data_IF_736044012212
#
_entry.id   IF_736044012212
#
_cell.length_a   1.000
_cell.length_b   1.000
_cell.length_c   1.000
_cell.angle_alpha   90.00
_cell.angle_beta   90.00
_cell.angle_gamma   90.00
#
_symmetry.space_group_name_H-M   'P 1'
#
loop_
_entity.id
_entity.type
_entity.pdbx_description
1 polymer ?
#
# COMPACT_ATOMS: atom_id res chain seq x y z
N UNK A 1 0.54 -3.29 30.68
CA UNK A 1 1.75 -3.31 29.93
C UNK A 1 2.21 -1.74 29.67
N UNK A 2 3.60 -1.46 29.90
CA UNK A 2 3.89 -0.09 29.93
C UNK A 2 3.76 0.54 29.23
N UNK A 3 3.66 1.96 28.88
CA UNK A 3 3.62 2.24 27.10
C UNK A 3 5.13 2.67 27.07
N UNK A 4 5.89 2.83 27.17
CA UNK A 4 6.99 2.07 26.77
C UNK A 4 7.79 0.54 25.52
N UNK A 5 7.19 -0.05 26.53
CA UNK A 5 7.08 -1.54 26.08
C UNK A 5 6.43 -1.76 24.58
N UNK A 6 5.32 -1.28 24.81
CA UNK A 6 4.21 -0.83 23.88
C UNK A 6 4.64 -0.48 22.46
N UNK A 7 5.24 0.81 23.25
CA UNK A 7 6.18 1.37 21.37
C UNK A 7 7.35 0.57 21.07
N UNK A 8 7.76 -0.21 21.77
CA UNK A 8 8.81 -0.89 21.84
C UNK A 8 8.04 -2.39 20.70
N UNK A 9 7.26 -2.39 20.94
CA UNK A 9 6.57 -4.20 20.16
C UNK A 9 6.00 -3.07 19.19
N UNK A 10 5.31 -2.33 18.80
CA UNK A 10 4.67 -1.59 18.13
C UNK A 10 6.11 -1.23 16.79
N UNK A 11 7.39 -0.86 17.23
CA UNK A 11 8.77 -0.55 16.44
C UNK A 11 9.21 -2.13 15.78
N UNK A 12 8.99 -3.07 16.66
CA UNK A 12 9.31 -4.56 15.92
C UNK A 12 7.90 -5.12 15.27
N UNK A 13 7.05 -4.99 15.41
CA UNK A 13 5.83 -5.20 14.64
C UNK A 13 6.00 -4.31 13.49
N UNK A 14 6.33 -3.17 13.19
CA UNK A 14 6.27 -2.70 11.76
C UNK A 14 7.65 -3.10 11.21
N UNK A 15 8.66 -3.36 11.70
CA UNK A 15 9.74 -3.64 11.35
C UNK A 15 9.83 -5.15 10.71
N UNK A 16 9.10 -6.09 11.25
CA UNK A 16 8.93 -7.15 10.77
C UNK A 16 8.11 -7.20 9.58
N UNK A 17 7.06 -6.71 9.98
CA UNK A 17 6.40 -6.27 8.52
C UNK A 17 6.54 -6.05 7.08
N UNK A 18 7.50 -5.02 7.42
CA UNK A 18 8.21 -4.02 6.57
C UNK A 18 9.38 -5.31 5.76
N UNK A 19 9.94 -6.32 6.62
CA UNK A 19 10.83 -7.15 6.49
C UNK A 19 9.90 -8.18 5.65
N UNK A 20 9.20 -8.69 5.96
CA UNK A 20 8.01 -9.63 5.48
C UNK A 20 7.65 -9.78 4.12
N UNK A 21 7.82 -8.16 3.80
CA UNK A 21 7.00 -7.79 2.66
C UNK A 21 7.89 -7.19 1.21
N UNK A 22 9.14 -6.93 2.41
CA UNK A 22 10.45 -6.99 1.40
C UNK A 22 10.69 -8.43 0.38
N UNK A 23 10.70 -9.39 1.86
CA UNK A 23 11.28 -10.48 1.05
C UNK A 23 10.28 -11.28 -0.06
N UNK A 24 8.93 -11.19 0.64
CA UNK A 24 7.58 -11.43 -0.40
C UNK A 24 7.69 -10.75 -1.91
N UNK A 25 8.45 -9.54 -2.13
CA UNK A 25 8.29 -8.52 -3.15
C UNK A 25 10.04 -8.70 -3.71
N UNK A 26 10.87 -9.24 -3.30
CA UNK A 26 12.21 -9.18 -3.83
C UNK A 26 12.57 -8.68 -5.53
N UNK A 27 11.20 -9.02 -6.26
CA UNK A 27 11.73 -8.70 -7.59
C UNK A 27 11.84 -7.24 -7.42
N UNK A 28 10.48 -6.35 -6.74
CA UNK A 28 10.49 -5.08 -6.89
C UNK A 28 11.54 -4.38 -6.44
N UNK A 29 13.06 -5.15 -5.41
CA UNK A 29 14.00 -4.21 -5.15
C UNK A 29 15.41 -4.36 -5.80
N UNK A 30 15.46 -5.77 -6.07
CA UNK A 30 16.45 -6.53 -6.85
C UNK A 30 16.27 -7.45 -7.62
N UNK A 31 16.87 -7.52 -8.79
CA UNK A 31 16.60 -8.74 -9.70
C UNK A 31 16.49 -8.54 -10.88
N UNK A 32 16.82 -9.25 -12.22
CA UNK A 32 16.76 -9.07 -13.64
C UNK A 32 15.15 -8.78 -13.95
N UNK A 33 14.57 -8.10 -13.94
CA UNK A 33 13.16 -7.98 -14.10
C UNK A 33 13.04 -7.36 -15.95
N UNK A 34 12.09 -6.94 -16.48
CA UNK A 34 11.50 -6.77 -17.43
C UNK A 34 10.95 -5.59 -17.26
N UNK A 35 10.11 -5.61 -15.88
CA UNK A 35 9.11 -4.21 -15.63
C UNK A 35 10.48 -3.11 -15.44
N UNK A 36 10.29 -2.46 -16.40
CA UNK A 36 11.30 -0.97 -16.24
C UNK A 36 10.75 -0.13 -14.71
N UNK A 37 12.24 -0.10 -14.49
CA UNK A 37 12.01 1.33 -13.13
C UNK A 37 11.72 2.69 -13.48
N UNK A 38 11.21 3.00 -12.85
CA UNK A 38 10.40 4.62 -13.32
C UNK A 38 11.31 5.45 -12.06
N UNK A 39 12.45 6.05 -12.42
CA UNK A 39 13.24 7.37 -11.51
C UNK A 39 12.32 8.46 -11.39
N UNK A 40 12.10 9.10 -9.96
CA UNK A 40 11.60 10.31 -9.84
C UNK A 40 12.52 11.57 -11.13
N UNK A 41 13.80 11.09 -10.87
CA UNK A 41 14.47 12.14 -11.90
C UNK A 41 14.75 11.31 -13.34
N UNK A 42 13.96 12.94 -14.48
CA UNK A 42 14.53 12.31 -16.01
C UNK A 42 15.55 11.93 -16.23
N UNK A 43 16.01 11.28 -17.13
CA UNK A 43 17.62 10.66 -17.55
C UNK A 43 18.32 10.21 -16.36
N UNK A 44 18.42 10.27 -14.98
CA UNK A 44 18.71 8.83 -14.31
C UNK A 44 18.16 7.55 -14.19
N UNK A 45 19.04 6.58 -14.74
CA UNK A 45 18.69 5.32 -15.44
C UNK A 45 18.24 4.44 -14.54
N UNK A 46 18.70 4.72 -12.66
CA UNK A 46 18.10 3.55 -11.22
C UNK A 46 19.67 2.76 -11.39
N UNK A 47 19.66 2.22 -10.43
CA UNK A 47 20.76 1.61 -9.95
C UNK A 47 20.79 0.18 -11.14
N UNK A 48 21.09 -0.27 -12.48
CA UNK A 48 20.96 -1.31 -12.61
C UNK A 48 21.14 -2.99 -11.94
N UNK A 49 20.78 -3.80 -12.26
CA UNK A 49 21.45 -5.16 -12.11
C UNK A 49 22.42 -5.42 -12.51
N UNK A 50 23.70 -6.27 -11.31
CA UNK A 50 23.21 -7.22 -10.11
C UNK A 50 23.23 -5.74 -8.83
N UNK A 51 24.07 -4.65 -9.17
CA UNK A 51 23.96 -3.64 -8.01
C UNK A 51 22.79 -3.35 -6.96
N UNK A 52 21.90 -3.20 -7.34
CA UNK A 52 20.58 -3.64 -7.09
C UNK A 52 20.41 -4.21 -5.74
N UNK A 53 20.97 -5.57 -5.95
CA UNK A 53 21.62 -6.31 -5.01
C UNK A 53 21.84 -5.74 -3.23
N UNK A 54 23.06 -4.51 -3.70
CA UNK A 54 23.51 -4.23 -2.77
C UNK A 54 22.74 -3.09 -1.68
N UNK A 55 21.87 -2.56 -3.13
CA UNK A 55 20.98 -1.68 -2.12
C UNK A 55 20.06 -2.50 -1.03
N UNK A 56 19.47 -3.43 -2.25
CA UNK A 56 18.86 -4.32 -1.03
C UNK A 56 18.87 -4.79 0.11
N UNK A 57 20.57 -5.36 0.21
CA UNK A 57 21.23 -5.42 1.18
C UNK A 57 21.53 -4.43 2.60
N UNK A 58 22.46 -3.36 1.53
CA UNK A 58 22.08 -2.56 2.77
C UNK A 58 20.67 -1.68 2.99
N UNK A 59 19.56 -1.91 2.54
CA UNK A 59 18.13 -2.28 3.32
C UNK A 59 17.88 -3.00 4.42
N UNK A 60 18.21 -4.56 4.35
CA UNK A 60 18.37 -5.36 5.08
C UNK A 60 18.82 -5.56 6.55
N UNK A 61 20.22 -4.85 6.04
CA UNK A 61 20.83 -4.43 7.62
C UNK A 61 20.42 -3.19 8.16
N UNK A 62 20.04 -1.77 7.72
CA UNK A 62 19.25 -1.26 8.15
C UNK A 62 18.27 -1.62 9.30
N UNK A 63 17.07 -2.51 8.69
CA UNK A 63 16.20 -3.02 8.77
C UNK A 63 16.63 -3.95 10.43
N UNK A 64 17.96 -4.84 10.27
CA UNK A 64 18.54 -5.42 11.19
C UNK A 64 19.05 -4.56 12.66
N UNK A 65 19.47 -3.52 11.80
CA UNK A 65 20.11 -2.69 13.12
C UNK A 65 19.17 -2.06 13.77
N UNK A 66 17.90 -1.39 12.90
CA UNK A 66 16.44 -1.34 13.72
C UNK A 66 16.43 -1.53 14.54
N UNK A 67 15.89 -3.47 14.26
CA UNK A 67 15.80 -3.97 15.50
C UNK A 67 16.62 -4.31 16.47
N UNK A 68 18.13 -4.08 16.59
CA UNK A 68 19.08 -4.81 17.36
C UNK A 68 18.93 -3.85 18.55
N UNK A 69 19.05 -2.44 18.30
CA UNK A 69 18.81 -0.95 19.32
C UNK A 69 17.48 -0.22 19.36
N UNK A 70 18.04 0.47 20.59
CA UNK A 70 16.82 1.53 20.77
C UNK A 70 17.57 3.28 20.12
N UNK A 71 18.38 2.69 19.78
CA UNK A 71 19.15 4.10 19.44
C UNK A 71 18.34 4.66 18.09
N UNK A 72 18.27 5.48 17.77
CA UNK A 72 17.50 6.32 17.04
C UNK A 72 18.14 6.13 14.82
N UNK A 73 19.70 6.41 15.70
CA UNK A 73 20.35 6.81 14.20
C UNK A 73 19.88 5.50 13.09
N UNK A 74 19.75 4.33 13.36
CA UNK A 74 19.69 3.27 12.34
C UNK A 74 18.56 3.44 11.67
N UNK A 75 17.02 3.89 12.88
CA UNK A 75 15.79 4.07 12.25
C UNK A 75 15.64 5.48 11.56
N UNK A 76 16.60 6.40 11.36
CA UNK A 76 17.02 7.55 10.64
C UNK A 76 17.49 7.06 9.37
N UNK A 77 18.74 6.71 9.27
CA UNK A 77 19.37 6.01 8.26
C UNK A 77 18.30 4.65 7.22
N UNK A 78 17.75 4.09 8.11
CA UNK A 78 16.28 3.33 6.93
C UNK A 78 15.32 4.15 6.81
N UNK A 79 14.56 5.06 7.37
CA UNK A 79 13.74 5.76 6.89
C UNK A 79 14.34 6.88 5.37
N UNK A 80 15.77 7.66 5.84
CA UNK A 80 16.45 8.33 4.29
C UNK A 80 16.60 7.28 3.11
N UNK A 81 17.26 6.12 3.71
CA UNK A 81 17.77 4.80 2.80
C UNK A 81 16.46 4.70 1.91
N UNK A 82 15.27 4.29 2.73
CA UNK A 82 14.19 4.03 2.10
C UNK A 82 13.10 4.86 1.15
N UNK A 83 13.38 6.12 1.42
CA UNK A 83 12.76 7.30 0.88
C UNK A 83 13.66 7.63 -0.15
N UNK A 84 15.17 7.24 -0.44
CA UNK A 84 16.25 7.29 -1.83
C UNK A 84 16.13 6.03 -2.60
N UNK A 85 15.21 4.67 -1.99
CA UNK A 85 15.22 3.65 -2.45
C UNK A 85 13.36 3.65 -3.57
N UNK A 86 12.70 4.86 -3.13
CA UNK A 86 11.27 5.11 -3.85
C UNK A 86 11.74 7.04 -4.93
N UNK A 87 12.93 7.48 -4.89
CA UNK A 87 13.52 7.98 -6.59
C UNK A 87 14.52 7.22 -6.83
N UNK A 88 14.92 5.71 -6.51
CA UNK A 88 15.29 5.35 -7.76
C UNK A 88 14.57 3.95 -8.54
N UNK A 89 13.34 4.04 -7.87
CA UNK A 89 12.21 3.21 -8.51
C UNK A 89 10.95 3.56 -7.76
N UNK A 90 9.36 4.34 -8.37
CA UNK A 90 8.61 5.24 -7.98
C UNK A 90 7.88 4.00 -8.04
N UNK A 91 7.70 2.16 -8.26
CA UNK A 91 6.99 1.29 -8.42
C UNK A 91 7.27 0.96 -6.91
N UNK A 92 8.07 1.30 -6.00
CA UNK A 92 8.18 1.15 -4.66
C UNK A 92 7.13 1.54 -3.65
N UNK A 93 6.72 3.27 -3.98
CA UNK A 93 5.69 4.00 -3.51
C UNK A 93 4.41 2.77 -3.25
N UNK A 94 4.56 1.88 -2.39
CA UNK A 94 3.28 0.63 -2.48
C UNK A 94 2.67 1.18 -1.11
N UNK A 95 1.28 1.13 -0.86
CA UNK A 95 0.89 1.48 0.33
C UNK A 95 1.06 1.01 1.47
N UNK A 96 1.27 -0.37 1.79
CA UNK A 96 2.21 -0.93 3.05
C UNK A 96 3.28 -0.57 3.25
N UNK A 97 4.17 0.30 1.90
CA UNK A 97 5.87 0.44 2.94
C UNK A 97 5.91 1.67 3.00
N UNK A 98 4.80 2.64 2.30
CA UNK A 98 4.56 4.26 3.11
C UNK A 98 4.30 4.28 4.22
N UNK A 99 3.58 3.39 4.62
CA UNK A 99 2.41 3.26 5.74
C UNK A 99 4.10 2.75 7.10
N UNK A 100 4.58 1.71 6.89
CA UNK A 100 5.21 1.60 7.40
C UNK A 100 6.64 2.48 7.72
N UNK A 101 7.04 3.21 6.94
CA UNK A 101 8.28 4.16 7.17
C UNK A 101 7.31 5.25 7.70
N UNK A 102 6.32 5.42 7.58
CA UNK A 102 5.63 6.94 8.20
C UNK A 102 5.31 6.57 9.50
N UNK A 103 5.35 5.30 10.18
CA UNK A 103 5.24 4.47 11.08
C UNK A 103 6.46 4.73 11.94
N UNK A 104 7.26 4.58 11.47
CA UNK A 104 8.59 4.48 11.68
C UNK A 104 9.13 6.11 11.98
N UNK A 105 8.80 6.65 10.98
CA UNK A 105 9.22 8.16 11.07
C UNK A 105 8.20 8.68 12.45
N UNK A 106 7.55 8.22 12.70
CA UNK A 106 6.47 8.73 14.33
C UNK A 106 7.19 8.17 15.15
N UNK A 107 7.50 7.57 14.77
CA UNK A 107 8.18 6.40 16.48
C UNK A 107 9.44 7.15 16.66
N UNK A 108 10.42 8.07 15.65
CA UNK A 108 11.44 8.74 15.87
C UNK A 108 11.07 10.49 17.29
N UNK A 109 10.05 10.52 16.99
CA UNK A 109 9.81 11.28 17.94
C UNK A 109 9.83 11.18 19.51
N UNK A 110 9.64 9.75 19.49
CA UNK A 110 9.71 9.41 20.60
C UNK A 110 10.99 9.43 21.74
N UNK A 111 10.97 9.93 22.90
CA UNK A 111 12.41 10.34 24.06
C UNK A 111 12.00 9.34 24.82
N UNK A 112 13.53 8.38 25.27
CA UNK A 112 13.77 7.77 26.15
C UNK A 112 13.71 8.25 27.79
N UNK A 113 13.55 9.67 27.66
CA UNK A 113 13.65 10.53 29.11
C UNK A 113 12.43 9.64 29.93
N UNK A 114 12.73 9.09 30.91
CA UNK A 114 11.91 8.97 32.56
C UNK A 114 10.82 10.00 32.35
N UNK A 115 11.48 11.43 32.55
CA UNK A 115 10.44 12.65 33.25
C UNK A 115 9.69 13.53 32.46
N UNK A 116 9.31 12.62 30.87
CA UNK A 116 8.52 13.45 30.03
C UNK A 116 7.22 12.36 30.06
N UNK A 117 6.64 11.84 30.20
CA UNK A 117 5.21 11.32 30.41
C UNK A 117 4.12 11.61 28.79
N UNK A 118 4.30 12.91 28.72
CA UNK A 118 3.39 13.71 27.87
C UNK A 118 3.86 13.23 26.26
N UNK A 119 5.19 13.22 25.82
CA UNK A 119 5.95 12.90 24.78
C UNK A 119 5.72 11.26 24.22
N UNK A 120 5.62 10.56 24.69
CA UNK A 120 4.88 9.10 25.24
C UNK A 120 3.43 8.71 24.63
N UNK A 121 2.63 9.87 25.16
CA UNK A 121 1.13 9.98 24.49
C UNK A 121 1.48 10.10 23.40
N UNK A 122 1.89 11.74 23.02
CA UNK A 122 1.41 12.62 21.78
C UNK A 122 2.24 11.25 20.60
N UNK A 123 3.12 10.72 20.43
CA UNK A 123 3.49 9.55 19.83
C UNK A 123 3.03 8.00 19.53
N UNK A 124 2.43 7.88 20.97
CA UNK A 124 1.37 6.93 20.74
C UNK A 124 -0.27 7.09 19.99
N UNK A 125 -0.78 8.26 20.47
CA UNK A 125 -1.99 9.09 19.90
C UNK A 125 -1.69 9.29 18.23
N UNK A 126 -0.44 9.78 17.95
CA UNK A 126 -0.21 9.85 16.67
C UNK A 126 -0.60 8.04 15.24
N UNK A 127 0.05 7.47 16.50
CA UNK A 127 0.32 5.99 15.85
C UNK A 127 -1.43 5.41 15.36
N UNK A 128 -2.13 6.06 16.76
CA UNK A 128 -3.53 5.70 17.15
C UNK A 128 -4.12 6.27 15.52
N UNK A 129 -3.87 7.97 15.48
CA UNK A 129 -4.32 8.76 14.73
C UNK A 129 -4.21 8.06 12.79
N UNK A 130 -3.17 7.88 12.97
CA UNK A 130 -2.26 7.46 11.26
C UNK A 130 -2.71 5.77 11.11
N UNK A 131 -3.47 4.71 11.66
CA UNK A 131 -4.26 3.85 11.84
C UNK A 131 -5.54 4.30 11.32
N UNK A 132 -5.88 4.90 12.04
CA UNK A 132 -7.68 5.29 12.15
C UNK A 132 -7.66 5.61 10.41
N UNK A 133 -6.92 6.79 10.51
CA UNK A 133 -6.88 7.51 8.81
C UNK A 133 -6.76 6.61 7.57
N UNK A 134 -5.95 5.29 7.95
CA UNK A 134 -5.45 4.96 6.93
C UNK A 134 -7.22 3.61 6.43
N UNK A 135 -8.31 3.55 7.96
CA UNK A 135 -9.48 2.54 7.39
C UNK A 135 -10.72 3.94 6.81
N UNK A 136 -10.13 5.53 7.36
CA UNK A 136 -10.93 6.20 6.96
C UNK A 136 -11.19 7.04 5.91
N UNK A 137 -9.64 6.95 5.03
CA UNK A 137 -8.99 6.87 3.96
C UNK A 137 -9.38 5.54 2.70
N UNK A 138 -9.12 4.67 3.55
CA UNK A 138 -9.34 3.17 2.36
C UNK A 138 -11.37 3.56 2.71
N UNK A 139 -12.23 3.84 3.32
CA UNK A 139 -13.52 3.61 2.79
C UNK A 139 -14.05 4.26 2.50
N UNK A 140 -13.53 6.17 2.26
CA UNK A 140 -13.55 6.90 1.43
C UNK A 140 -13.34 6.92 -0.35
N UNK A 141 -12.58 6.25 -0.36
CA UNK A 141 -11.69 5.91 -1.49
C UNK A 141 -12.56 4.88 -2.76
N UNK A 142 -12.87 3.82 -1.43
CA UNK A 142 -14.47 3.11 -2.19
C UNK A 142 -15.71 3.13 -2.41
N UNK A 143 -16.10 4.44 -2.12
CA UNK A 143 -17.31 5.21 -1.97
C UNK A 143 -16.99 5.25 -3.85
N UNK A 144 -17.25 4.77 -4.56
CA UNK A 144 -17.59 4.69 -6.28
C UNK A 144 -18.30 3.51 -6.71
N UNK A 145 -19.21 3.70 -7.95
CA UNK A 145 -19.34 2.65 -9.07
C UNK A 145 -19.20 1.48 -9.44
N UNK A 146 -17.77 1.57 -9.12
CA UNK A 146 -16.65 0.58 -9.51
C UNK A 146 -15.79 -0.53 -8.24
N UNK A 147 -16.41 -0.01 -7.23
CA UNK A 147 -15.61 -0.81 -6.16
C UNK A 147 -16.51 -2.24 -6.26
N UNK A 148 -17.75 -2.47 -5.83
CA UNK A 148 -19.15 -3.19 -5.80
C UNK A 148 -18.84 -4.26 -7.13
N UNK A 149 -18.67 -4.23 -8.25
CA UNK A 149 -19.10 -5.01 -9.73
C UNK A 149 -17.90 -4.97 -9.71
N UNK A 150 -16.30 -4.45 -9.62
CA UNK A 150 -14.82 -4.78 -9.99
C UNK A 150 -14.34 -5.47 -8.98
N UNK A 151 -13.96 -5.06 -7.96
CA UNK A 151 -12.71 -5.52 -6.68
C UNK A 151 -13.79 -6.32 -5.64
N UNK A 152 -14.85 -6.03 -5.52
CA UNK A 152 -15.71 -6.83 -4.50
C UNK A 152 -16.02 -8.09 -4.64
N UNK A 153 -16.73 -8.17 -6.26
CA UNK A 153 -17.39 -9.22 -6.99
C UNK A 153 -16.06 -10.26 -6.72
N UNK A 154 -15.05 -9.24 -7.62
CA UNK A 154 -13.66 -10.63 -7.82
C UNK A 154 -13.21 -11.26 -6.47
N UNK A 155 -12.81 -10.33 -5.33
CA UNK A 155 -12.60 -11.00 -4.25
C UNK A 155 -13.68 -12.43 -3.35
N UNK A 156 -15.36 -11.60 -3.25
CA UNK A 156 -15.89 -12.54 -3.02
C UNK A 156 -16.41 -13.64 -4.08
N UNK A 157 -15.79 -13.87 -5.56
CA UNK A 157 -15.94 -15.11 -5.98
C UNK A 157 -14.46 -15.92 -5.35
N UNK A 158 -13.92 -16.07 -4.83
CA UNK A 158 -12.85 -17.09 -3.87
C UNK A 158 -13.79 -18.21 -3.01
N UNK A 159 -15.05 -17.82 -2.80
CA UNK A 159 -16.27 -18.44 -2.25
C UNK A 159 -16.95 -18.92 -3.55
N UNK A 160 -16.64 -18.97 -5.01
CA UNK A 160 -17.41 -20.29 -5.78
C UNK A 160 -17.72 -21.98 -5.58
N UNK A 161 -16.21 -22.27 -4.57
CA UNK A 161 -16.45 -23.76 -4.48
C UNK A 161 -17.58 -24.28 -3.56
N UNK A 162 -17.89 -22.82 -2.67
CA UNK A 162 -18.21 -23.51 -1.72
C UNK A 162 -19.22 -22.72 -1.82
N UNK A 163 -19.65 -21.17 -2.29
CA UNK A 163 -21.19 -20.65 -2.86
C UNK A 163 -21.67 -21.00 -3.90
N UNK A 164 -22.92 -21.56 -3.97
CA UNK A 164 -23.99 -20.85 -4.79
C UNK A 164 -23.79 -19.78 -5.19
N UNK A 165 -23.90 -19.96 -6.39
CA UNK A 165 -24.42 -18.24 -7.27
C UNK A 165 -25.24 -17.56 -6.91
N UNK A 166 -26.55 -18.00 -6.47
CA UNK A 166 -27.13 -16.93 -5.87
C UNK A 166 -26.35 -16.44 -4.52
N UNK A 167 -25.92 -17.51 -3.45
CA UNK A 167 -25.44 -16.78 -2.52
C UNK A 167 -24.45 -16.06 -2.54
N UNK A 168 -23.44 -16.36 -3.52
CA UNK A 168 -22.36 -15.01 -4.17
C UNK A 168 -23.11 -14.13 -4.22
N UNK A 169 -24.11 -13.84 -5.40
CA UNK A 169 -24.93 -12.47 -5.51
C UNK A 169 -25.61 -11.92 -4.29
N UNK A 170 -25.84 -12.91 -3.31
CA UNK A 170 -26.11 -11.81 -2.15
C UNK A 170 -25.43 -11.78 -1.36
N UNK A 171 -23.70 -12.26 -1.14
CA UNK A 171 -23.11 -11.22 -0.35
C UNK A 171 -22.56 -10.67 -1.13
N UNK A 172 -22.24 -10.14 -2.47
CA UNK A 172 -21.98 -9.07 -3.43
C UNK A 172 -22.75 -7.83 -2.83
N UNK A 173 -24.02 -8.27 -3.00
CA UNK A 173 -24.61 -6.81 -2.22
C UNK A 173 -24.21 -6.17 -0.60
N UNK A 174 -23.66 -7.10 -0.04
CA UNK A 174 -23.07 -6.63 0.88
C UNK A 174 -22.14 -5.60 1.16
N UNK A 175 -21.09 -5.58 -0.39
CA UNK A 175 -20.03 -4.41 -0.64
C UNK A 175 -20.16 -3.19 -1.16
N UNK A 176 -21.70 -2.71 -0.86
CA UNK A 176 -22.30 -1.40 -0.84
C UNK A 176 -22.01 -1.14 0.60
N UNK A 177 -21.98 -1.81 1.75
CA UNK A 177 -21.94 -1.45 2.92
C UNK A 177 -20.07 -1.61 3.38
N UNK A 178 -19.74 -2.07 2.88
CA UNK A 178 -17.84 -2.37 3.00
C UNK A 178 -17.32 -0.56 2.72
N UNK A 179 -17.78 0.26 2.26
CA UNK A 179 -16.52 1.43 2.40
C UNK A 179 -17.33 2.07 3.78
N UNK A 180 -18.71 2.34 3.88
CA UNK A 180 -19.12 2.89 5.27
C UNK A 180 -18.77 1.99 6.33
N UNK A 181 -18.55 1.26 6.27
CA UNK A 181 -18.22 0.09 7.31
C UNK A 181 -16.71 0.39 7.86
N UNK A 182 -16.04 0.31 6.66
CA UNK A 182 -14.45 1.09 7.17
C UNK A 182 -14.40 2.51 7.80
N UNK A 183 -15.00 3.46 6.92
CA UNK A 183 -14.69 4.85 7.27
C UNK A 183 -15.90 4.47 8.89
N UNK A 184 -16.64 3.59 9.28
CA UNK A 184 -17.11 4.31 10.47
C UNK A 184 -15.94 3.45 11.32
N UNK A 185 -15.40 1.92 11.50
CA UNK A 185 -14.20 1.89 12.19
C UNK A 185 -13.10 2.50 12.22
N UNK A 186 -12.88 3.51 11.66
CA UNK A 186 -11.59 4.30 11.32
C UNK A 186 -11.89 5.57 12.14
N UNK A 187 -13.50 5.95 12.45
CA UNK A 187 -13.74 6.56 13.16
C UNK A 187 -14.21 6.24 14.69
N UNK A 188 -14.89 5.57 14.79
CA UNK A 188 -14.85 4.62 16.40
C UNK A 188 -13.46 4.14 16.72
N UNK A 189 -13.17 4.08 16.36
CA UNK A 189 -11.48 3.46 16.90
C UNK A 189 -11.00 4.92 17.71
N UNK A 190 -11.44 5.55 17.18
CA UNK A 190 -10.78 6.76 17.92
C UNK A 190 -11.52 6.89 19.31
N UNK A 191 -12.64 6.47 19.32
CA UNK A 191 -13.64 6.65 20.68
C UNK A 191 -13.34 5.47 21.24
N UNK A 192 -12.83 5.60 22.72
CA UNK A 192 -12.39 4.78 23.68
C UNK A 192 -13.20 3.44 24.07
N UNK A 193 -14.18 4.16 24.16
CA UNK A 193 -15.38 3.47 24.78
C UNK A 193 -16.19 2.27 23.74
N UNK A 194 -15.76 2.68 22.42
CA UNK A 194 -16.00 1.76 21.49
C UNK A 194 -15.78 0.63 21.13
N UNK A 195 -14.41 0.81 21.83
CA UNK A 195 -12.88 0.02 21.20
C UNK A 195 -13.12 -1.55 21.59
N UNK A 196 -14.36 -1.97 22.57
CA UNK A 196 -14.34 -3.32 22.85
C UNK A 196 -15.18 -4.37 21.70
N UNK A 197 -15.76 -3.08 21.23
CA UNK A 197 -16.87 -3.71 19.71
C UNK A 197 -16.04 -3.69 18.84
N UNK A 198 -15.33 -2.50 18.26
CA UNK A 198 -15.09 -2.31 16.73
C UNK A 198 -12.99 -2.79 16.86
N UNK A 199 -12.25 -3.24 17.76
CA UNK A 199 -11.43 -3.91 17.87
C UNK A 199 -11.73 -5.20 16.91
N UNK A 200 -12.72 -6.26 17.80
CA UNK A 200 -13.03 -7.59 17.42
C UNK A 200 -13.36 -7.33 15.96
N UNK A 201 -14.19 -6.32 15.56
CA UNK A 201 -15.03 -6.03 14.22
C UNK A 201 -13.50 -5.80 13.08
N UNK A 202 -12.61 -5.24 13.13
CA UNK A 202 -11.45 -4.85 12.80
C UNK A 202 -10.67 -5.97 12.66
N UNK A 203 -10.54 -6.69 13.47
CA UNK A 203 -9.48 -8.13 13.14
C UNK A 203 -10.74 -9.18 12.21
N UNK A 204 -11.62 -9.06 12.38
CA UNK A 204 -12.60 -10.17 11.05
C UNK A 204 -12.51 -9.37 10.46
N UNK A 205 -12.71 -8.14 10.05
CA UNK A 205 -12.25 -7.71 8.70
C UNK A 205 -11.07 -8.10 7.70
N UNK A 206 -9.58 -7.99 9.04
CA UNK A 206 -8.31 -8.24 7.75
C UNK A 206 -8.43 -10.10 7.72
N UNK A 207 -9.09 -10.98 8.78
CA UNK A 207 -8.88 -12.59 8.60
C UNK A 207 -9.90 -12.52 7.08
N UNK A 208 -11.14 -12.23 6.96
CA UNK A 208 -11.84 -11.84 6.05
C UNK A 208 -11.14 -11.71 4.63
N UNK A 209 -10.55 -10.89 4.64
CA UNK A 209 -9.33 -10.37 3.80
C UNK A 209 -8.19 -11.25 3.62
N UNK A 210 -7.99 -12.19 4.64
CA UNK A 210 -6.60 -12.80 4.45
C UNK A 210 -7.40 -14.39 3.96
N UNK A 211 -8.62 -14.42 4.04
CA UNK A 211 -9.09 -15.70 3.73
C UNK A 211 -9.37 -15.73 1.59
N UNK A 212 -9.80 -14.54 1.55
CA UNK A 212 -10.26 -13.87 0.32
C UNK A 212 -9.56 -13.79 -0.41
N UNK A 213 -7.91 -13.44 0.04
CA UNK A 213 -7.01 -13.40 -1.37
C UNK A 213 -5.64 -13.90 -0.59
N UNK A 214 -5.88 -14.61 0.23
CA UNK A 214 -4.60 -15.57 0.64
C UNK A 214 -4.60 -16.99 -0.36
N UNK A 215 -3.37 -17.83 0.09
CA UNK A 215 -3.78 -19.22 -0.27
C UNK A 215 -4.61 -19.93 -0.42
N UNK A 216 -6.20 -19.99 0.63
CA UNK A 216 -7.62 -20.39 0.29
C UNK A 216 -8.40 -20.26 -0.81
N UNK A 217 -7.68 -18.76 -0.76
CA UNK A 217 -8.67 -17.89 -1.99
C UNK A 217 -8.17 -17.63 -3.42
N UNK A 218 -8.10 -16.39 -3.72
CA UNK A 218 -7.14 -16.30 -4.93
C UNK A 218 -6.14 -15.96 -5.27
N UNK A 219 -5.02 -16.44 -4.18
CA UNK A 219 -3.95 -16.61 -3.61
C UNK A 219 -2.95 -15.74 -4.92
N UNK A 220 -3.39 -13.95 -4.63
CA UNK A 220 -3.41 -12.83 -5.34
C UNK A 220 -2.09 -12.30 -4.43
N UNK A 221 -1.31 -11.25 -5.25
CA UNK A 221 -0.56 -10.02 -3.86
C UNK A 221 0.07 -10.67 -2.53
N UNK A 222 1.16 -11.77 -2.62
CA UNK A 222 1.34 -12.18 -1.10
C UNK A 222 1.88 -11.12 -0.12
N UNK A 223 1.82 -10.25 -0.85
CA UNK A 223 2.47 -8.87 0.10
C UNK A 223 1.34 -8.58 0.89
N UNK A 224 0.66 -8.77 0.92
CA UNK A 224 -1.13 -8.02 1.25
C UNK A 224 -1.31 -9.33 2.86
N UNK A 225 -0.71 -10.25 2.23
CA UNK A 225 -0.53 -11.21 3.67
C UNK A 225 -0.06 -10.87 5.16
N UNK A 226 1.17 -10.38 4.87
CA UNK A 226 1.88 -9.75 6.02
C UNK A 226 0.83 -8.66 6.23
N UNK A 227 1.01 -7.50 5.29
CA UNK A 227 0.33 -6.26 5.81
C UNK A 227 -0.83 -6.90 6.68
N UNK A 228 -2.01 -7.59 6.28
CA UNK A 228 -3.17 -8.01 7.02
C UNK A 228 -2.81 -8.41 8.35
N UNK A 229 -1.37 -9.55 8.19
CA UNK A 229 -1.44 -9.91 9.96
C UNK A 229 -0.58 -8.75 11.06
N UNK A 230 0.25 -7.85 10.39
CA UNK A 230 0.88 -6.77 10.51
C UNK A 230 -0.74 -5.81 11.45
N UNK A 231 -1.39 -5.06 10.62
CA UNK A 231 -2.73 -4.57 10.91
C UNK A 231 -3.45 -5.31 11.88
N UNK A 232 -3.57 -6.25 12.02
CA UNK A 232 -4.22 -7.04 13.29
C UNK A 232 -3.55 -6.82 14.58
N UNK A 233 -2.11 -6.83 14.56
CA UNK A 233 -1.18 -6.78 15.66
C UNK A 233 -0.90 -4.84 16.15
N UNK A 234 -0.99 -4.62 15.18
CA UNK A 234 -1.14 -2.70 15.63
C UNK A 234 -2.71 -2.23 15.95
N UNK A 235 -3.50 -3.20 15.33
CA UNK A 235 -4.67 -2.49 16.51
C UNK A 235 -5.03 -3.34 17.41
N UNK A 236 -4.54 -4.46 17.89
CA UNK A 236 -4.34 -4.86 19.13
C UNK A 236 -3.41 -4.15 20.39
N UNK A 237 -1.98 -3.54 19.69
CA UNK A 237 -1.00 -2.80 20.21
C UNK A 237 -1.66 -1.28 20.73
N UNK A 238 -2.47 -0.47 19.63
CA UNK A 238 -2.82 0.52 19.56
C UNK A 238 -4.38 0.60 20.06
N UNK A 239 -5.20 -0.34 20.13
CA UNK A 239 -6.60 0.16 21.06
C UNK A 239 -7.21 -0.99 21.79
N UNK A 240 -6.13 -2.38 22.13
CA UNK A 240 -7.01 -3.13 22.89
C UNK A 240 -7.02 -2.76 24.32
N UNK A 241 -6.39 -2.05 24.86
CA UNK A 241 -5.86 -1.68 26.27
C UNK A 241 -6.43 -0.47 26.94
N UNK A 242 -7.49 -0.25 27.26
CA UNK A 242 -8.86 0.64 27.63
C UNK A 242 -8.31 1.26 28.48
N UNK A 243 -7.30 0.43 29.95
CA UNK A 243 -7.77 1.08 31.02
C UNK A 243 -6.44 1.58 31.78
N UNK A 244 -5.33 2.31 30.58
CA UNK A 244 -3.86 3.10 30.92
C UNK A 244 -4.36 3.89 30.12
N UNK A 245 -5.00 4.57 29.05
CA UNK A 245 -4.82 5.65 28.16
C UNK A 245 -5.56 6.70 28.54
N UNK A 246 -4.69 8.09 28.91
CA UNK A 246 -5.29 9.24 29.26
C UNK A 246 -6.12 9.62 28.03
N UNK A 247 -7.41 9.83 27.94
CA UNK A 247 -8.46 10.48 27.28
C UNK A 247 -7.56 11.18 25.96
N UNK A 248 -8.01 11.41 24.57
CA UNK A 248 -7.62 12.30 23.17
C UNK A 248 -7.75 13.26 23.75
N UNK A 249 -6.26 14.04 24.29
CA UNK A 249 -6.64 15.13 24.87
C UNK A 249 -6.14 16.13 23.75
N UNK A 250 -7.68 16.56 22.67
CA UNK A 250 -6.87 17.32 22.01
C UNK A 250 -6.17 18.30 22.35
N UNK A 251 -5.73 19.03 23.38
CA UNK A 251 -5.45 20.30 23.73
C UNK A 251 -3.64 19.36 23.52
N UNK A 252 -2.94 17.91 23.52
CA UNK A 252 -2.37 17.72 23.50
C UNK A 252 -1.83 17.40 22.03
N UNK A 253 -2.96 17.12 21.15
CA UNK A 253 -2.37 17.19 19.93
C UNK A 253 -2.01 18.10 18.83
N UNK A 254 -2.24 18.99 19.45
CA UNK A 254 -1.54 20.21 18.70
C UNK A 254 -0.22 20.98 19.16
N UNK A 255 0.30 19.90 19.56
CA UNK A 255 1.88 20.43 20.27
C UNK A 255 2.83 19.55 19.62
N UNK A 256 2.68 18.62 19.15
CA UNK A 256 3.43 17.42 18.44
C UNK A 256 3.81 17.44 17.10
N UNK A 257 5.00 17.48 16.14
CA UNK A 257 5.41 17.85 15.36
C UNK A 257 4.86 16.01 14.44
N UNK A 258 5.33 14.92 15.50
CA UNK A 258 4.54 13.83 14.20
C UNK A 258 3.11 14.01 13.99
N UNK A 259 2.11 14.70 15.36
CA UNK A 259 0.82 14.95 14.87
C UNK A 259 0.63 15.51 13.66
N UNK A 260 0.96 16.74 13.24
CA UNK A 260 1.13 17.51 12.20
C UNK A 260 1.34 16.90 11.04
N UNK A 261 2.37 15.88 10.85
CA UNK A 261 3.08 14.79 9.71
C UNK A 261 2.05 14.04 9.60
N UNK A 262 1.26 13.17 10.58
CA UNK A 262 -0.28 12.05 10.26
C UNK A 262 -1.11 12.93 9.92
N UNK A 263 -1.57 14.23 10.40
CA UNK A 263 -3.11 15.17 9.68
C UNK A 263 -2.77 15.05 7.95
N UNK A 264 -1.41 15.88 7.89
CA UNK A 264 -0.88 16.50 6.52
C UNK A 264 -0.71 15.10 5.59
N UNK A 265 0.01 14.19 6.08
CA UNK A 265 0.12 13.23 4.77
C UNK A 265 -1.15 12.11 4.56
N UNK A 266 -1.86 12.15 5.83
CA UNK A 266 -2.57 11.03 5.89
C UNK A 266 -4.02 11.24 6.00
N UNK A 267 -4.20 13.05 5.76
CA UNK A 267 -5.35 12.99 5.84
C UNK A 267 -6.07 14.32 4.91
N UNK A 268 -4.92 15.40 5.07
CA UNK A 268 -4.94 16.41 4.38
C UNK A 268 -4.50 16.23 2.58
N UNK A 269 -3.23 15.68 2.52
CA UNK A 269 -3.26 15.24 0.73
C UNK A 269 -4.27 14.24 0.37
N UNK A 270 -4.37 12.90 1.16
CA UNK A 270 -5.55 12.31 0.36
C UNK A 270 -6.65 12.85 -0.30
N UNK A 271 -7.48 13.91 0.70
CA UNK A 271 -8.25 14.95 -0.22
C UNK A 271 -8.09 15.32 -1.44
N UNK A 272 -7.10 15.76 -1.94
CA UNK A 272 -6.95 15.92 -3.32
C UNK A 272 -6.43 14.98 -4.31
N UNK A 273 -6.58 13.66 -3.44
CA UNK A 273 -6.35 12.42 -4.59
C UNK A 273 -7.87 12.38 -5.08
N UNK A 274 -8.99 12.54 -4.33
CA UNK A 274 -10.08 12.52 -4.52
C UNK A 274 -10.76 13.47 -5.96
N UNK A 275 -10.14 14.27 -5.93
CA UNK A 275 -9.89 15.35 -7.29
C UNK A 275 -8.60 14.76 -8.35
N UNK A 276 -8.15 13.44 -8.45
CA UNK A 276 -7.07 13.28 -9.14
C UNK A 276 -5.66 14.18 -8.93
N UNK A 277 -5.76 15.00 -7.97
CA UNK A 277 -4.43 15.78 -7.58
C UNK A 277 -3.22 15.20 -6.61
N UNK A 278 -3.39 13.75 -6.53
CA UNK A 278 -2.44 13.25 -5.27
C UNK A 278 -3.01 11.66 -5.54
N UNK A 279 -1.30 10.94 -5.33
CA UNK A 279 -1.18 9.52 -5.81
C UNK A 279 -2.05 8.79 -4.96
N UNK A 280 -2.50 7.91 -6.01
CA UNK A 280 -3.59 7.06 -5.37
C UNK A 280 -3.46 6.11 -4.32
N UNK A 281 -2.47 5.23 -4.07
CA UNK A 281 -1.44 4.97 -3.78
C UNK A 281 -0.86 5.25 -2.17
N UNK A 282 -0.45 6.64 -1.91
CA UNK A 282 -0.51 7.05 -0.87
C UNK A 282 -1.49 8.06 -0.43
N UNK A 283 -2.57 7.89 -0.66
CA UNK A 283 -4.13 7.92 -0.05
C UNK A 283 -4.81 6.72 0.27
N UNK A 284 -4.37 5.29 0.60
CA UNK A 284 -4.68 4.51 0.66
C UNK A 284 -5.88 3.85 -0.19
N UNK A 285 -5.76 3.79 -1.12
CA UNK A 285 -6.99 3.81 -2.61
C UNK A 285 -6.33 2.09 -2.47
N UNK A 286 -5.62 1.42 -2.14
CA UNK A 286 -5.53 -0.11 -2.73
C UNK A 286 -7.13 -0.86 -2.84
N UNK A 287 -7.19 -1.28 -3.57
CA UNK A 287 -8.63 -2.71 -3.65
C UNK A 287 -9.63 -1.66 -3.84
N UNK A 288 -9.66 -0.70 -3.93
CA UNK A 288 -11.07 0.77 -4.24
C UNK A 288 -11.55 0.67 -5.93
N UNK A 289 -11.10 -0.16 -6.38
CA UNK A 289 -11.29 -0.23 -8.21
C UNK A 289 -11.64 0.96 -8.92
N UNK A 290 -11.80 2.43 -8.39
CA UNK A 290 -11.55 4.04 -8.56
C UNK A 290 -9.56 4.04 -8.90
N UNK A 291 -8.84 3.71 -9.76
CA UNK A 291 -7.14 3.48 -9.92
C UNK A 291 -7.53 3.91 -11.64
N UNK A 292 -6.39 4.94 -11.87
CA UNK A 292 -6.19 4.86 -13.53
C UNK A 292 -5.75 3.44 -13.53
N UNK A 293 -6.01 2.89 -15.26
CA UNK A 293 -5.71 2.27 -16.01
C UNK A 293 -4.59 2.44 -17.29
N UNK A 294 -4.05 1.67 -17.24
CA UNK A 294 -3.47 1.39 -18.78
C UNK A 294 -3.40 0.30 -19.55
N UNK A 295 -3.45 0.02 -20.92
CA UNK A 295 -3.13 -1.13 -21.75
C UNK A 295 -2.48 -0.49 -22.81
N UNK A 296 -1.79 -1.23 -23.78
CA UNK A 296 -0.87 -0.63 -24.30
C UNK A 296 -1.08 -1.76 -25.66
N UNK A 297 -1.89 -1.61 -26.92
CA UNK A 297 -2.28 -2.06 -27.81
C UNK A 297 -0.98 -1.55 -29.18
N UNK A 298 -0.55 -3.32 -29.43
CA UNK A 298 0.46 -3.62 -29.97
C UNK A 298 0.33 -3.85 -31.72
N UNK A 299 0.28 -3.53 -32.58
CA UNK A 299 0.39 -3.93 -33.84
C UNK A 299 1.38 -5.55 -34.00
N UNK A 300 0.67 -6.26 -34.97
CA UNK A 300 1.47 -7.69 -34.93
C UNK A 300 2.86 -7.25 -35.35
N UNK A 301 3.56 -6.26 -35.87
CA UNK A 301 4.73 -5.93 -35.69
C UNK A 301 5.61 -5.68 -34.52
N UNK A 302 4.85 -4.91 -33.89
CA UNK A 302 5.58 -4.93 -32.45
C UNK A 302 5.09 -5.79 -31.85
N UNK A 303 4.26 -6.52 -31.60
CA UNK A 303 3.97 -8.12 -31.18
C UNK A 303 5.21 -8.83 -31.42
N UNK A 304 5.78 -9.14 -32.36
CA UNK A 304 6.68 -10.42 -32.76
C UNK A 304 7.72 -10.07 -32.15
N UNK A 305 8.26 -8.48 -32.23
CA UNK A 305 9.47 -7.99 -31.10
C UNK A 305 9.35 -8.22 -30.38
N UNK A 306 8.78 -8.41 -29.24
CA UNK A 306 8.39 -8.50 -27.85
C UNK A 306 9.29 -9.78 -27.56
N UNK A 307 10.35 -9.80 -26.29
CA UNK A 307 10.41 -10.94 -26.07
C UNK A 307 9.30 -11.61 -25.47
N UNK A 308 9.61 -13.37 -25.43
CA UNK A 308 8.57 -14.21 -25.49
C UNK A 308 8.12 -13.98 -23.57
N UNK A 309 9.14 -13.77 -22.81
CA UNK A 309 8.33 -13.25 -21.52
C UNK A 309 7.75 -12.36 -21.02
N UNK A 310 7.33 -11.46 -21.76
CA UNK A 310 7.07 -9.94 -22.26
C UNK A 310 5.13 -10.56 -22.93
N UNK A 311 5.18 -11.11 -23.54
CA UNK A 311 4.53 -11.85 -24.79
C UNK A 311 3.33 -12.21 -23.85
N UNK A 312 3.41 -13.16 -22.93
CA UNK A 312 2.79 -13.87 -21.92
C UNK A 312 1.60 -12.84 -20.92
N UNK A 313 2.28 -11.66 -20.83
CA UNK A 313 1.03 -11.14 -20.69
C UNK A 313 0.07 -10.22 -21.41
N UNK A 314 0.38 -10.51 -22.40
CA UNK A 314 -1.08 -10.01 -23.99
C UNK A 314 -1.79 -10.88 -23.78
N UNK A 315 -2.96 -10.32 -24.30
CA UNK A 315 -4.06 -11.08 -25.23
C UNK A 315 -4.03 -10.94 -26.45
N UNK A 316 -4.34 -11.54 -27.19
CA UNK A 316 -4.03 -11.94 -28.75
C UNK A 316 -5.41 -11.78 -28.99
N UNK A 317 -5.65 -10.91 -30.13
CA UNK A 317 -7.23 -11.30 -31.01
C UNK A 317 -6.50 -11.08 -32.49
N UNK A 318 -7.27 -11.60 -33.85
CA UNK A 318 -7.18 -11.43 -35.15
C UNK A 318 -6.81 -10.26 -35.92
N UNK A 319 -7.57 -8.72 -34.76
CA UNK A 319 -6.44 -7.50 -35.37
C UNK A 319 -6.06 -6.81 -34.14
N UNK A 320 -5.70 -6.70 -33.40
CA UNK A 320 -5.09 -6.32 -32.21
C UNK A 320 -4.52 -7.56 -31.23
N UNK A 321 -3.34 -6.97 -30.73
CA UNK A 321 -2.63 -7.57 -29.45
C UNK A 321 -2.34 -6.57 -28.25
N UNK A 322 -2.71 -6.84 -27.05
CA UNK A 322 -3.10 -5.86 -25.86
C UNK A 322 -2.14 -6.52 -24.75
N UNK A 323 -1.23 -5.63 -24.41
CA UNK A 323 -0.10 -6.25 -23.21
C UNK A 323 -1.01 -5.31 -22.02
N UNK A 324 -1.75 -6.26 -21.18
CA UNK A 324 -1.83 -5.39 -19.86
C UNK A 324 -0.84 -5.15 -18.61
N UNK A 325 -0.22 -3.83 -18.35
CA UNK A 325 0.47 -3.59 -18.07
C UNK A 325 0.24 -4.19 -16.35
N UNK A 326 -0.90 -4.26 -15.92
CA UNK A 326 -1.26 -4.32 -14.57
C UNK A 326 -0.51 -5.85 -13.93
N UNK A 327 -1.21 -6.67 -15.15
CA UNK A 327 -1.07 -8.05 -14.87
C UNK A 327 0.56 -8.48 -15.12
N UNK A 328 1.50 -7.69 -15.55
CA UNK A 328 2.51 -7.74 -16.02
C UNK A 328 3.41 -7.45 -14.77
N UNK A 329 3.30 -6.07 -13.83
CA UNK A 329 4.13 -5.91 -12.77
C UNK A 329 3.68 -6.68 -10.91
N UNK A 330 2.39 -7.22 -11.70
CA UNK A 330 1.46 -8.28 -10.37
C UNK A 330 2.01 -9.73 -10.75
N UNK A 331 2.44 -9.87 -11.78
CA UNK A 331 3.22 -11.99 -11.76
C UNK A 331 4.49 -11.31 -11.74
N UNK A 332 5.21 -10.43 -12.52
CA UNK A 332 6.93 -9.85 -11.71
C UNK A 332 7.34 -9.50 -10.91
N UNK A 333 6.45 -8.16 -10.08
CA UNK A 333 6.82 -7.58 -8.82
C UNK A 333 6.38 -8.49 -8.02
N UNK A 334 5.25 -9.15 -8.17
CA UNK A 334 4.46 -9.61 -7.33
C UNK A 334 4.03 -8.42 -5.93
N UNK A 335 4.07 -7.05 -6.76
CA UNK A 335 3.16 -6.33 -5.93
C UNK A 335 1.81 -5.34 -6.58
N UNK A 336 0.48 -4.73 -5.98
CA UNK A 336 0.10 -4.23 -7.44
C UNK A 336 0.75 -3.20 -8.42
N UNK A 337 0.10 -2.87 -9.18
CA UNK A 337 1.00 -1.78 -10.36
C UNK A 337 0.72 -0.41 -9.80
N UNK A 338 1.27 0.47 -9.86
CA UNK A 338 1.08 2.08 -8.80
C UNK A 338 0.42 2.49 -9.71
N UNK A 339 -0.79 2.97 -10.24
CA UNK A 339 -1.63 3.26 -10.80
C UNK A 339 -1.63 4.94 -11.32
N UNK A 340 -0.08 5.27 -11.46
CA UNK A 340 0.40 6.22 -12.02
C UNK A 340 0.16 6.71 -13.09
N UNK A 341 -0.01 8.00 -13.89
CA UNK A 341 0.28 8.34 -15.95
C UNK A 341 2.25 7.90 -15.75
N UNK A 342 3.07 8.60 -15.15
CA UNK A 342 4.07 8.13 -15.16
C UNK A 342 4.91 6.77 -14.98
N UNK A 343 4.15 5.72 -14.43
CA UNK A 343 4.50 4.66 -14.58
C UNK A 343 4.19 3.62 -15.63
N UNK A 344 2.74 4.19 -16.33
CA UNK A 344 2.42 3.55 -17.59
C UNK A 344 3.30 4.42 -18.58
N UNK A 345 3.28 5.74 -18.47
CA UNK A 345 4.67 6.37 -19.72
C UNK A 345 5.72 5.97 -19.95
N UNK A 346 6.26 5.36 -18.62
CA UNK A 346 7.65 4.91 -18.83
C UNK A 346 7.64 3.88 -19.20
N UNK A 347 6.45 2.76 -19.27
CA UNK A 347 6.50 1.66 -19.30
C UNK A 347 6.26 1.71 -20.99
N UNK A 348 5.29 2.67 -21.26
CA UNK A 348 5.20 2.70 -22.85
C UNK A 348 6.21 3.08 -23.92
N UNK A 349 7.11 4.01 -22.98
CA UNK A 349 8.55 4.10 -23.84
C UNK A 349 8.81 2.88 -23.90
N UNK A 350 9.04 2.95 -22.68
CA UNK A 350 10.41 1.07 -22.47
C UNK A 350 9.41 0.08 -23.92
N UNK A 351 8.71 -0.28 -24.01
CA UNK A 351 8.15 -1.06 -24.85
C UNK A 351 8.38 -0.70 -26.24
N UNK A 352 8.48 0.76 -26.59
CA UNK A 352 8.67 0.94 -28.07
C UNK A 352 10.65 1.34 -28.67
N UNK A 353 11.41 0.99 -27.22
CA UNK A 353 12.28 1.07 -26.86
C UNK A 353 12.76 -0.49 -27.70
N UNK A 354 12.26 -1.30 -26.66
CA UNK A 354 12.53 -3.00 -26.83
C UNK A 354 12.24 -3.15 -27.81
N UNK A 355 11.12 -2.86 -28.27
CA UNK A 355 10.73 -3.14 -29.61
C UNK A 355 11.44 -2.72 -31.27
N UNK A 356 11.98 -1.45 -31.01
CA UNK A 356 12.60 -0.85 -31.70
C UNK A 356 11.80 -0.47 -32.99
N UNK A 357 10.31 -0.06 -32.52
CA UNK A 357 9.36 0.17 -33.63
C UNK A 357 8.77 1.75 -33.30
N UNK A 358 8.00 2.11 -34.20
CA UNK A 358 7.32 3.67 -34.17
C UNK A 358 6.23 3.81 -33.21
N UNK A 359 6.27 4.39 -32.61
CA UNK A 359 4.85 5.41 -31.40
C UNK A 359 3.50 4.70 -31.76
N UNK A 360 3.82 5.03 -33.06
CA UNK A 360 2.12 4.34 -33.69
C UNK A 360 2.12 2.72 -33.84
N UNK A 361 2.94 2.08 -33.68
CA UNK A 361 2.94 0.84 -33.57
C UNK A 361 2.25 0.39 -31.80
N UNK A 362 2.73 1.14 -31.44
CA UNK A 362 2.47 0.79 -29.33
C UNK A 362 1.81 1.60 -29.09
N UNK A 363 -0.06 1.65 -28.89
CA UNK A 363 -0.97 2.50 -28.86
C UNK A 363 -0.71 2.66 -27.29
N UNK A 364 -1.05 3.68 -26.74
CA UNK A 364 -0.79 4.02 -25.72
C UNK A 364 -2.44 4.07 -24.98
N UNK A 365 -3.07 3.41 -24.40
CA UNK A 365 -4.45 3.69 -24.16
C UNK A 365 -4.90 3.47 -22.60
N UNK A 366 -4.84 4.59 -21.80
CA UNK A 366 -4.87 5.61 -20.71
C UNK A 366 -6.22 5.76 -20.03
N UNK A 367 -7.08 5.22 -19.04
CA UNK A 367 -7.97 5.21 -18.69
C UNK A 367 -7.88 6.34 -17.32
N UNK A 368 -8.44 7.37 -17.12
CA UNK A 368 -8.01 7.84 -15.97
C UNK A 368 -9.25 7.76 -15.16
N UNK A 369 -9.12 7.66 -14.11
CA UNK A 369 -9.97 7.31 -12.61
C UNK A 369 -11.11 8.41 -12.76
N UNK A 370 -12.04 8.16 -11.85
CA UNK A 370 -13.51 9.24 -11.48
C UNK A 370 -12.84 10.25 -10.57
N UNK A 371 -13.26 11.08 -10.94
CA UNK A 371 -13.01 12.34 -9.57
C UNK A 371 -14.35 11.93 -8.71
N UNK A 372 -14.30 11.77 -7.46
CA UNK A 372 -14.91 11.59 -6.65
C UNK A 372 -15.18 13.45 -5.92
N UNK A 373 -14.67 13.85 -6.18
CA UNK A 373 -15.24 15.47 -5.77
C UNK A 373 -14.72 16.56 -7.18
N UNK A 374 -15.05 17.29 -7.22
CA UNK A 374 -14.79 18.75 -8.13
C UNK A 374 -14.49 19.39 -7.60
N UNK A 375 -13.21 20.52 -7.52
CA UNK A 375 -12.99 21.64 -6.84
C UNK A 375 -13.12 22.54 -7.62
#
# INVERSE_FOLDING_TARGET
MRLTQRLQLIKLTVLVGLLASIILSHNLWAGDRWFPKTTLIEDYFGVPYPYDFIQLGVLILLIVFSFSTQKKLPTILLILFAVYMCFDDQNRLQPWFYNYILMLFVLLFYKYRVDEPNNYTTVFISLQLLVALIYISSGIQKMNSSFVPDTFEWMVSSFDTVLSKRQLGMVTKFGYVIPYFELSVGVLLLVKQLRFIVVPLVILMHIMILIMLGPTGKSYNSVVWPWNIIMIALVLLLFADVKQERFFDIAFLFKGFSFYTVITLMLIFPIFSLNNQYDSYLSSSLYSSNLNNCQLILSNKAYKQLPHDIQKYCSTNEDYNVLFIKKWVETELNVPCVPEYRIFKNAHHYIIQLTQTDSKEVKFNFIEREKLIHF
#
